data_IF_789765541293
#
_entry.id   IF_789765541293
#
_cell.length_a   1.000
_cell.length_b   1.000
_cell.length_c   1.000
_cell.angle_alpha   90.00
_cell.angle_beta   90.00
_cell.angle_gamma   90.00
#
_symmetry.space_group_name_H-M   'P 1'
#
loop_
_entity.id
_entity.type
_entity.pdbx_description
1 polymer ?
#
# COMPACT_ATOMS: atom_id res chain seq x y z
N UNK A 1 39.48 36.71 -69.98
CA UNK A 1 38.39 36.83 -69.01
C UNK A 1 38.17 35.36 -68.11
N UNK A 2 38.90 35.69 -66.75
CA UNK A 2 38.71 34.61 -66.06
C UNK A 2 38.16 34.52 -64.70
N UNK A 3 37.40 34.18 -64.51
CA UNK A 3 36.42 34.06 -63.76
C UNK A 3 37.32 33.86 -61.59
N UNK A 4 36.55 34.93 -61.16
CA UNK A 4 36.85 35.28 -59.87
C UNK A 4 36.57 34.42 -59.02
N UNK A 5 37.39 33.19 -58.23
CA UNK A 5 37.11 31.95 -57.20
C UNK A 5 36.70 32.93 -55.83
N UNK A 6 35.36 32.35 -55.65
CA UNK A 6 35.00 32.93 -53.80
C UNK A 6 35.71 32.02 -52.88
N UNK A 7 36.30 32.48 -52.19
CA UNK A 7 36.81 31.68 -51.18
C UNK A 7 35.72 31.75 -49.87
N UNK A 8 34.96 30.31 -49.22
CA UNK A 8 33.98 29.60 -48.66
C UNK A 8 34.90 29.61 -47.54
N UNK A 9 34.62 30.54 -46.26
CA UNK A 9 35.05 30.38 -45.05
C UNK A 9 34.15 29.28 -44.66
N UNK A 10 34.36 28.16 -43.83
CA UNK A 10 34.07 27.55 -43.06
C UNK A 10 33.89 28.19 -41.33
N UNK A 11 32.86 28.43 -40.76
CA UNK A 11 32.45 28.86 -39.76
C UNK A 11 32.29 27.61 -39.02
N UNK A 12 33.50 26.97 -38.32
CA UNK A 12 33.16 25.74 -37.19
C UNK A 12 32.86 26.43 -36.00
N UNK A 13 31.49 26.49 -35.41
CA UNK A 13 30.69 26.49 -34.25
C UNK A 13 31.06 25.01 -33.28
N UNK A 14 32.17 25.51 -32.61
CA UNK A 14 32.47 24.30 -31.14
C UNK A 14 30.87 25.16 -30.37
N UNK A 15 29.96 23.99 -30.35
CA UNK A 15 29.11 23.71 -29.05
C UNK A 15 29.05 23.03 -27.75
N UNK A 16 30.35 23.52 -27.02
CA UNK A 16 30.76 22.91 -26.27
C UNK A 16 29.16 22.66 -25.20
N UNK A 17 28.42 21.33 -25.46
CA UNK A 17 27.29 21.39 -24.75
C UNK A 17 27.53 20.48 -23.33
N UNK A 18 27.71 21.70 -22.49
CA UNK A 18 26.99 20.87 -20.76
C UNK A 18 26.06 20.15 -20.44
N UNK A 19 26.52 18.87 -20.88
CA UNK A 19 25.55 18.03 -20.36
C UNK A 19 25.80 18.03 -19.18
N UNK A 20 24.45 18.60 -18.49
CA UNK A 20 24.57 18.53 -16.69
C UNK A 20 23.50 16.93 -16.56
N UNK A 21 23.94 16.25 -16.62
CA UNK A 21 23.25 15.04 -15.75
C UNK A 21 22.66 15.67 -14.05
N UNK A 22 21.21 15.94 -14.73
CA UNK A 22 20.46 16.40 -13.54
C UNK A 22 20.83 14.29 -12.80
N UNK A 23 20.66 13.98 -11.94
CA UNK A 23 20.64 13.26 -11.44
C UNK A 23 19.70 13.61 -10.48
N UNK A 24 18.48 13.07 -10.54
CA UNK A 24 17.33 12.60 -9.76
C UNK A 24 17.51 11.61 -8.52
N UNK A 25 18.05 12.09 -7.60
CA UNK A 25 18.30 11.86 -6.83
C UNK A 25 17.23 11.37 -5.99
N UNK A 26 16.60 9.92 -6.41
CA UNK A 26 15.22 9.61 -5.51
C UNK A 26 15.91 9.29 -4.44
N UNK A 27 15.40 9.93 -3.11
CA UNK A 27 15.33 9.94 -1.69
C UNK A 27 15.75 8.61 -1.73
N UNK A 28 17.04 8.18 -1.24
CA UNK A 28 16.60 6.61 -0.40
C UNK A 28 15.88 6.40 0.71
N UNK A 29 14.94 5.39 0.82
CA UNK A 29 13.90 5.18 1.25
C UNK A 29 14.63 4.93 2.70
N UNK A 30 14.89 5.61 3.76
CA UNK A 30 15.80 5.15 5.12
C UNK A 30 14.76 3.48 5.93
N UNK A 31 15.89 2.50 5.77
CA UNK A 31 15.47 1.29 6.20
C UNK A 31 14.66 1.06 7.37
N UNK A 32 14.37 2.15 7.89
CA UNK A 32 13.85 1.82 9.44
C UNK A 32 11.58 2.21 8.71
N UNK A 33 11.37 2.28 7.96
CA UNK A 33 10.49 2.32 7.03
C UNK A 33 9.63 1.17 6.52
N UNK A 34 10.03 0.21 6.79
CA UNK A 34 9.50 -1.28 6.39
C UNK A 34 8.49 -1.49 6.98
N UNK A 35 7.16 -1.52 7.21
CA UNK A 35 5.77 -2.30 7.39
C UNK A 35 5.66 -3.44 7.23
N UNK A 36 6.11 -4.41 8.07
CA UNK A 36 5.73 -6.00 8.19
C UNK A 36 3.91 -5.77 8.05
N UNK A 37 3.81 -6.82 7.06
CA UNK A 37 2.35 -7.22 6.82
C UNK A 37 2.31 -8.81 6.77
N UNK A 38 1.34 -9.26 8.02
CA UNK A 38 1.14 -10.62 7.57
C UNK A 38 -0.33 -10.95 7.61
N UNK A 39 -0.17 -11.82 5.88
CA UNK A 39 -1.40 -12.40 5.22
C UNK A 39 -2.42 -13.38 5.89
N UNK A 40 -3.33 -13.42 6.74
CA UNK A 40 -4.15 -14.69 6.70
C UNK A 40 -5.16 -14.72 5.74
N UNK A 41 -5.27 -15.47 4.89
CA UNK A 41 -6.59 -16.27 3.55
C UNK A 41 -7.02 -17.04 4.92
N UNK A 42 -8.21 -16.90 5.13
CA UNK A 42 -9.58 -17.49 5.43
C UNK A 42 -10.40 -18.20 4.04
N UNK A 43 -10.48 -17.16 2.92
CA UNK A 43 -11.16 -17.28 1.74
C UNK A 43 -10.65 -18.51 0.95
N UNK A 44 -11.33 -19.65 0.15
CA UNK A 44 -10.67 -19.70 -1.41
C UNK A 44 -10.83 -18.75 -2.18
N UNK A 45 -9.44 -18.15 -2.04
CA UNK A 45 -8.71 -17.49 -2.85
C UNK A 45 -7.45 -17.58 -3.54
N UNK A 46 -7.55 -17.65 -4.93
CA UNK A 46 -6.58 -18.51 -5.72
C UNK A 46 -4.88 -17.83 -5.40
N UNK A 47 -4.33 -18.69 -5.49
CA UNK A 47 -2.79 -18.03 -5.44
C UNK A 47 -3.02 -16.57 -6.31
N UNK A 48 -3.08 -16.86 -8.02
CA UNK A 48 -2.91 -15.75 -8.40
C UNK A 48 -3.61 -14.53 -8.22
N UNK A 49 -4.53 -14.79 -7.10
CA UNK A 49 -5.55 -13.38 -7.46
C UNK A 49 -4.91 -12.98 -5.74
N UNK A 50 -3.82 -13.68 -4.57
CA UNK A 50 -3.39 -13.09 -3.73
C UNK A 50 -2.27 -12.18 -4.30
N UNK A 51 -1.75 -13.17 -4.97
CA UNK A 51 -0.18 -12.15 -5.79
C UNK A 51 -0.44 -11.03 -6.29
N UNK A 52 -1.42 -10.80 -7.29
CA UNK A 52 -2.17 -9.85 -7.32
C UNK A 52 -2.34 -8.49 -6.50
N UNK A 53 -3.22 -9.06 -5.45
CA UNK A 53 -3.34 -8.19 -4.01
C UNK A 53 -2.58 -7.65 -3.42
N UNK A 54 -1.24 -8.40 -3.52
CA UNK A 54 0.15 -8.15 -2.84
C UNK A 54 0.63 -7.04 -3.50
N UNK A 55 0.76 -7.40 -4.65
CA UNK A 55 1.51 -6.19 -5.49
C UNK A 55 0.66 -5.07 -5.72
N UNK A 56 -0.59 -5.00 -5.79
CA UNK A 56 -1.31 -3.59 -5.81
C UNK A 56 -1.16 -3.20 -4.62
N UNK A 57 -1.47 -3.55 -3.31
CA UNK A 57 -1.23 -2.78 -2.03
C UNK A 57 -0.04 -2.58 -2.05
N UNK A 58 1.09 -3.44 -2.10
CA UNK A 58 2.25 -2.96 -2.19
C UNK A 58 2.89 -1.49 -2.69
N UNK A 59 2.28 -1.91 -3.86
CA UNK A 59 2.03 -0.29 -5.19
C UNK A 59 1.98 0.95 -4.72
N UNK A 60 0.61 0.73 -3.77
CA UNK A 60 -0.02 2.00 -3.51
C UNK A 60 0.58 2.10 -1.76
N UNK A 61 0.79 1.69 -1.08
CA UNK A 61 1.81 1.91 0.20
C UNK A 61 3.14 2.57 0.01
N UNK A 62 3.65 1.80 -1.06
CA UNK A 62 5.38 3.04 -1.67
C UNK A 62 4.71 3.92 -2.03
N UNK A 63 3.87 4.42 -2.84
CA UNK A 63 3.01 5.95 -3.08
C UNK A 63 2.93 6.72 -2.47
N UNK A 64 2.63 6.22 -0.99
CA UNK A 64 2.60 6.44 0.41
C UNK A 64 3.72 6.75 1.00
N UNK A 65 5.12 6.56 0.49
CA UNK A 65 6.45 6.26 1.31
C UNK A 65 6.28 5.31 2.10
N UNK A 66 5.75 4.24 2.13
CA UNK A 66 5.97 2.89 3.47
C UNK A 66 6.10 1.79 1.99
N UNK A 67 7.30 1.45 2.20
CA UNK A 67 7.75 0.40 2.04
C UNK A 67 7.34 -1.06 2.80
N UNK A 68 6.79 -1.87 2.06
CA UNK A 68 6.16 -3.25 3.02
C UNK A 68 7.25 -4.64 2.63
N UNK A 69 6.80 -4.95 3.65
CA UNK A 69 7.12 -6.54 3.98
C UNK A 69 6.64 -7.48 3.92
N UNK A 70 6.07 -8.59 3.32
CA UNK A 70 4.78 -9.58 3.24
C UNK A 70 5.30 -10.95 3.67
N UNK A 71 4.55 -11.68 4.61
CA UNK A 71 4.47 -12.99 4.93
C UNK A 71 3.50 -13.47 5.16
N UNK A 72 3.50 -14.79 4.50
CA UNK A 72 2.11 -15.65 4.61
C UNK A 72 1.76 -16.12 5.75
N UNK A 73 0.46 -16.10 6.70
CA UNK A 73 0.79 -16.71 7.60
C UNK A 73 -0.39 -18.22 7.81
N UNK A 74 0.27 -19.43 8.53
CA UNK A 74 -0.52 -20.51 8.67
C UNK A 74 -1.07 -20.49 9.79
N UNK A 75 -2.36 -20.31 10.21
CA UNK A 75 -3.31 -20.41 11.35
C UNK A 75 -3.30 -19.11 11.59
N UNK A 76 -3.79 -19.24 13.31
CA UNK A 76 -4.50 -18.09 13.91
C UNK A 76 -2.25 -17.45 14.31
N UNK A 77 -1.86 -18.11 15.08
CA UNK A 77 -0.62 -18.75 15.97
C UNK A 77 0.58 -17.51 14.65
N UNK A 78 0.49 -18.24 13.83
CA UNK A 78 1.64 -17.89 12.87
C UNK A 78 1.82 -16.46 12.62
N UNK A 79 1.04 -15.38 12.97
CA UNK A 79 1.06 -14.06 12.40
C UNK A 79 0.89 -13.25 13.94
N UNK A 80 0.90 -13.93 15.03
CA UNK A 80 0.79 -13.11 16.36
C UNK A 80 1.32 -11.90 16.49
N UNK A 81 2.97 -11.66 16.07
CA UNK A 81 3.86 -10.42 16.12
C UNK A 81 4.35 -10.28 14.92
N UNK A 82 5.46 -9.32 15.13
CA UNK A 82 6.67 -8.47 14.19
C UNK A 82 7.67 -9.54 14.89
N UNK A 83 8.29 -10.90 13.88
CA UNK A 83 9.90 -11.42 14.50
C UNK A 83 10.87 -10.27 14.64
N UNK A 84 10.72 -9.37 13.67
CA UNK A 84 11.80 -7.87 13.52
C UNK A 84 11.78 -7.12 14.55
N UNK A 85 10.79 -6.92 15.24
CA UNK A 85 10.56 -5.82 16.23
C UNK A 85 9.84 -4.33 15.40
N UNK A 86 9.60 -4.41 13.86
CA UNK A 86 9.21 -3.77 13.21
C UNK A 86 7.99 -3.37 13.13
N UNK A 87 6.91 -2.11 12.78
CA UNK A 87 5.43 -1.86 12.71
C UNK A 87 4.66 -3.02 12.19
N UNK A 88 3.75 -3.60 12.47
CA UNK A 88 3.04 -5.21 12.35
C UNK A 88 1.40 -4.88 11.79
N UNK A 89 1.02 -5.58 10.93
CA UNK A 89 -0.46 -5.17 10.57
C UNK A 89 -0.64 -6.42 9.98
N UNK A 90 -2.04 -7.13 10.78
CA UNK A 90 -2.58 -7.97 10.36
C UNK A 90 -3.56 -7.93 9.12
N UNK A 91 -3.29 -8.81 7.82
CA UNK A 91 -4.11 -8.50 6.60
C UNK A 91 -4.86 -10.06 6.71
N UNK A 92 -6.72 -10.13 7.42
CA UNK A 92 -7.59 -10.95 7.07
C UNK A 92 -8.32 -10.89 5.73
N UNK A 93 -8.66 -12.05 5.04
CA UNK A 93 -9.15 -12.13 3.94
C UNK A 93 -10.10 -12.91 4.57
N UNK A 94 -11.04 -12.46 4.29
CA UNK A 94 -12.67 -12.74 4.89
C UNK A 94 -13.16 -13.40 3.67
N UNK A 95 -13.93 -14.79 4.30
CA UNK A 95 -15.03 -15.26 3.25
C UNK A 95 -16.15 -14.83 3.29
N UNK A 96 -16.05 -14.06 3.92
CA UNK A 96 -18.15 -13.21 4.28
C UNK A 96 -18.07 -11.89 3.80
N UNK A 97 -19.28 -11.39 4.15
CA UNK A 97 -19.89 -10.17 3.72
C UNK A 97 -20.29 -9.50 5.23
N UNK A 98 -19.81 -8.02 5.57
CA UNK A 98 -20.02 -7.72 6.42
C UNK A 98 -21.75 -7.78 6.90
N UNK A 99 -22.00 -8.18 8.39
CA UNK A 99 -23.31 -8.24 8.49
C UNK A 99 -23.90 -7.41 8.51
N UNK A 100 -23.80 -6.43 9.20
CA UNK A 100 -24.02 -5.02 9.70
C UNK A 100 -24.32 -3.97 8.31
N UNK A 101 -23.27 -4.10 7.00
CA UNK A 101 -22.68 -3.01 6.32
C UNK A 101 -22.30 -4.11 5.22
N UNK A 102 -23.46 -4.76 4.67
CA UNK A 102 -22.76 -5.22 3.18
C UNK A 102 -21.99 -4.75 2.19
N UNK A 103 -21.91 -3.14 2.21
CA UNK A 103 -21.66 -2.40 1.24
C UNK A 103 -19.88 -2.25 1.73
N UNK A 104 -19.40 -2.15 2.73
CA UNK A 104 -18.24 -2.28 3.10
C UNK A 104 -17.03 -3.29 2.50
N UNK A 105 -16.11 -3.20 2.16
CA UNK A 105 -15.33 -3.91 1.63
C UNK A 105 -13.99 -3.95 2.06
N UNK A 106 -13.09 -3.14 3.38
CA UNK A 106 -12.78 -3.64 4.84
C UNK A 106 -13.13 -2.85 5.70
N UNK A 107 -12.72 -3.34 6.76
CA UNK A 107 -12.29 -2.53 8.01
C UNK A 107 -11.17 -2.98 8.62
N UNK A 108 -10.88 -1.30 8.87
CA UNK A 108 -9.68 -1.02 10.02
C UNK A 108 -9.42 -1.59 11.57
N UNK A 109 -9.04 -2.63 12.31
CA UNK A 109 -8.99 -2.47 13.66
C UNK A 109 -7.98 -1.99 14.37
N UNK A 110 -7.75 -0.56 14.96
CA UNK A 110 -6.84 -0.42 15.84
C UNK A 110 -7.46 -0.02 17.52
N UNK A 111 -6.33 -1.18 18.32
CA UNK A 111 -7.04 -0.99 19.87
C UNK A 111 -5.33 -1.11 20.49
N UNK A 112 -5.38 -0.46 22.03
CA UNK A 112 -4.31 -0.26 22.35
C UNK A 112 -3.53 -2.13 22.42
N UNK A 113 -4.30 -2.39 22.89
CA UNK A 113 -4.25 -4.10 23.62
C UNK A 113 -4.23 -5.10 22.62
N UNK A 114 -4.45 -4.97 21.15
CA UNK A 114 -4.40 -5.82 19.89
C UNK A 114 -3.53 -5.47 19.01
N UNK A 115 -3.05 -6.12 17.94
CA UNK A 115 -2.47 -5.74 17.05
C UNK A 115 -2.92 -5.16 15.86
N UNK A 116 -2.68 -4.10 15.31
CA UNK A 116 -3.40 -3.65 13.82
C UNK A 116 -3.68 -4.78 12.94
N UNK A 117 -5.17 -4.65 12.78
CA UNK A 117 -5.49 -5.41 11.63
C UNK A 117 -6.47 -4.57 10.74
N UNK A 118 -5.98 -5.29 9.20
CA UNK A 118 -7.26 -4.55 8.11
C UNK A 118 -7.87 -6.15 8.22
N UNK A 119 -8.92 -6.06 7.83
CA UNK A 119 -10.16 -6.82 7.31
C UNK A 119 -10.35 -6.65 5.90
N UNK A 120 -10.91 -7.36 5.46
CA UNK A 120 -10.78 -7.30 3.75
C UNK A 120 -11.75 -8.23 3.12
N UNK A 121 -13.16 -8.28 3.41
CA UNK A 121 -14.42 -9.37 2.70
C UNK A 121 -14.15 -9.58 1.18
N UNK A 122 -13.73 -10.89 0.78
CA UNK A 122 -13.25 -10.86 -0.06
C UNK A 122 -15.26 -11.27 -1.57
N UNK A 123 -15.95 -11.32 -0.69
CA UNK A 123 -16.70 -11.65 -1.43
C UNK A 123 -17.67 -10.17 -1.93
N UNK A 124 -17.12 -8.63 -1.24
CA UNK A 124 -17.59 -7.48 -1.89
C UNK A 124 -16.96 -7.20 -2.30
N UNK A 125 -15.38 -7.61 -2.48
CA UNK A 125 -14.51 -6.73 -3.75
C UNK A 125 -14.40 -7.90 -4.86
N UNK A 126 -15.22 -9.19 -4.70
CA UNK A 126 -15.39 -10.12 -6.20
C UNK A 126 -16.50 -9.43 -6.77
N UNK A 127 -17.81 -9.00 -6.15
CA UNK A 127 -19.32 -8.12 -6.41
C UNK A 127 -18.64 -6.67 -7.25
N UNK A 128 -17.78 -5.66 -6.21
CA UNK A 128 -17.13 -4.38 -6.85
C UNK A 128 -16.61 -5.31 -8.46
N UNK A 129 -15.87 -6.04 -8.87
CA UNK A 129 -15.72 -6.56 -10.01
C UNK A 129 -16.11 -6.76 -10.56
N UNK A 130 -17.30 -7.50 -10.95
CA UNK A 130 -18.28 -8.09 -11.31
C UNK A 130 -19.22 -7.30 -12.04
N UNK A 131 -19.36 -6.04 -11.12
CA UNK A 131 -20.44 -5.10 -11.43
C UNK A 131 -19.77 -4.45 -12.16
N UNK A 132 -18.48 -3.50 -12.09
CA UNK A 132 -17.57 -3.14 -12.72
C UNK A 132 -17.70 -3.66 -14.08
N UNK A 133 -17.14 -5.07 -14.46
CA UNK A 133 -16.88 -5.85 -15.73
C UNK A 133 -18.44 -5.64 -16.71
N UNK A 134 -19.82 -5.68 -15.75
CA UNK A 134 -20.95 -5.82 -16.48
C UNK A 134 -21.33 -4.45 -16.63
N UNK A 135 -20.81 -3.49 -16.50
CA UNK A 135 -21.36 -1.87 -16.35
C UNK A 135 -20.97 -0.94 -18.28
N UNK A 136 -21.80 -0.97 -18.58
CA UNK A 136 -21.77 -0.18 -20.27
C UNK A 136 -19.85 0.36 -20.22
N UNK A 137 -19.39 1.10 -19.16
CA UNK A 137 -18.32 1.26 -19.11
C UNK A 137 -17.23 -0.11 -19.71
N UNK A 138 -17.61 -0.86 -18.58
CA UNK A 138 -17.26 -2.26 -18.08
C UNK A 138 -16.75 -2.93 -20.08
N UNK A 139 -17.94 -2.99 -20.69
CA UNK A 139 -17.94 -3.47 -21.78
C UNK A 139 -17.01 -3.18 -23.30
N UNK A 140 -16.77 -1.45 -22.66
CA UNK A 140 -16.29 -1.03 -23.92
C UNK A 140 -14.90 -0.59 -23.31
N UNK A 141 -14.15 -0.38 -22.08
CA UNK A 141 -12.90 -0.49 -21.51
C UNK A 141 -12.10 -2.00 -21.25
N UNK A 142 -10.98 -2.39 -22.10
CA UNK A 142 -10.30 -3.52 -21.84
C UNK A 142 -9.69 -3.75 -20.49
N UNK A 143 -9.73 -2.56 -19.80
CA UNK A 143 -8.71 -2.52 -18.63
C UNK A 143 -9.73 -3.28 -17.45
N UNK A 144 -11.00 -2.54 -17.58
CA UNK A 144 -11.93 -3.08 -16.63
C UNK A 144 -12.60 -4.42 -17.10
N UNK A 145 -12.54 -4.97 -18.55
CA UNK A 145 -13.15 -6.49 -19.19
C UNK A 145 -12.14 -7.56 -18.37
N UNK A 146 -10.83 -6.87 -17.84
CA UNK A 146 -9.69 -8.01 -17.54
C UNK A 146 -9.44 -7.72 -15.98
N UNK A 147 -10.03 -6.76 -15.09
CA UNK A 147 -10.07 -6.64 -13.64
C UNK A 147 -9.99 -7.78 -12.88
N UNK A 148 -9.07 -8.00 -12.39
CA UNK A 148 -8.83 -8.89 -11.38
C UNK A 148 -9.38 -9.05 -9.85
N UNK A 149 -9.82 -9.76 -9.38
CA UNK A 149 -10.74 -9.80 -7.71
C UNK A 149 -9.30 -8.77 -6.84
N UNK A 150 -8.07 -9.43 -7.12
CA UNK A 150 -6.72 -9.31 -6.59
C UNK A 150 -6.34 -7.87 -6.52
N UNK A 151 -6.72 -6.83 -7.90
CA UNK A 151 -6.93 -5.39 -7.95
C UNK A 151 -7.72 -5.09 -6.65
N UNK A 152 -9.06 -5.18 -6.83
CA UNK A 152 -9.72 -4.38 -5.37
C UNK A 152 -9.32 -4.76 -4.30
N UNK A 153 -8.97 -6.22 -3.91
CA UNK A 153 -8.43 -6.70 -2.89
C UNK A 153 -7.22 -6.04 -1.90
N UNK A 154 -6.63 -5.34 -3.21
CA UNK A 154 -5.29 -4.45 -3.01
C UNK A 154 -5.09 -3.60 -2.34
N UNK A 155 -6.35 -2.64 -3.59
CA UNK A 155 -7.00 -1.40 -3.34
C UNK A 155 -7.43 -1.20 -1.91
N UNK A 156 -8.17 -2.31 -1.19
CA UNK A 156 -8.75 -2.25 -0.35
C UNK A 156 -7.93 -2.74 0.64
N UNK A 157 -6.70 -3.03 0.68
CA UNK A 157 -6.00 -3.45 1.99
C UNK A 157 -5.25 -1.90 2.18
N UNK A 158 -4.56 -1.54 0.98
CA UNK A 158 -3.74 -0.25 0.97
C UNK A 158 -4.81 0.87 1.54
N UNK A 159 -6.11 0.85 1.33
CA UNK A 159 -7.09 2.21 2.19
C UNK A 159 -7.36 1.39 3.56
N UNK A 160 -7.30 0.56 4.06
CA UNK A 160 -7.38 -0.07 5.30
C UNK A 160 -6.16 -0.08 6.33
N UNK A 161 -5.12 -0.04 5.90
CA UNK A 161 -3.65 -0.11 6.24
C UNK A 161 -3.83 1.66 6.19
N UNK A 162 -4.17 2.66 5.64
CA UNK A 162 -3.76 4.04 5.68
C UNK A 162 -4.70 4.73 6.78
N UNK A 163 -5.86 3.84 7.10
CA UNK A 163 -6.90 4.19 8.52
C UNK A 163 -6.26 3.25 9.35
N UNK A 164 -5.10 2.52 9.75
CA UNK A 164 -5.13 1.89 10.55
C UNK A 164 -3.75 3.04 11.03
N UNK A 165 -2.98 3.61 10.13
CA UNK A 165 -1.94 4.58 10.21
C UNK A 165 -2.66 5.70 10.43
N UNK A 166 -3.39 6.10 10.52
CA UNK A 166 -4.48 7.41 11.27
C UNK A 166 -4.93 8.75 9.91
N UNK A 167 -4.99 7.50 8.75
CA UNK A 167 -5.88 8.40 7.73
C UNK A 167 -7.12 8.76 7.69
N UNK A 168 -7.48 9.60 7.52
CA UNK A 168 -9.41 9.91 7.08
C UNK A 168 -9.78 9.65 5.61
N UNK A 169 -11.02 9.78 5.54
CA UNK A 169 -11.53 9.27 4.07
C UNK A 169 -10.91 10.89 3.41
N UNK A 170 -11.17 10.48 2.16
CA UNK A 170 -11.05 11.48 1.35
C UNK A 170 -11.38 11.90 0.05
N UNK A 171 -11.91 13.04 -0.69
CA UNK A 171 -12.89 12.72 -1.85
C UNK A 171 -12.27 12.14 -3.14
N UNK A 172 -10.56 12.04 -2.65
CA UNK A 172 -10.14 11.05 -4.17
C UNK A 172 -8.67 10.50 -3.55
N UNK A 173 -8.39 9.87 -4.04
CA UNK A 173 -7.16 9.35 -3.67
C UNK A 173 -7.70 7.72 -3.33
N UNK A 174 -6.60 7.03 -2.90
CA UNK A 174 -6.30 6.04 -2.24
C UNK A 174 -7.37 5.80 -1.16
N UNK A 175 -7.34 6.77 -0.23
CA UNK A 175 -8.58 6.94 0.95
C UNK A 175 -9.87 7.70 0.58
N UNK A 176 -10.19 7.48 -0.38
CA UNK A 176 -11.76 7.56 -1.23
C UNK A 176 -12.82 6.32 -0.82
N UNK A 177 -13.49 6.97 0.07
CA UNK A 177 -14.39 5.76 0.73
C UNK A 177 -15.41 4.90 -0.27
N UNK A 178 -15.79 5.52 -1.54
CA UNK A 178 -16.58 4.42 -2.63
C UNK A 178 -15.55 4.26 -3.75
N UNK A 179 -15.56 3.52 -4.34
CA UNK A 179 -14.43 3.07 -5.40
C UNK A 179 -15.13 3.67 -6.80
N UNK A 180 -14.81 4.42 -7.99
CA UNK A 180 -15.33 4.40 -8.86
C UNK A 180 -14.96 4.00 -9.89
N UNK A 181 -15.03 3.37 -11.33
CA UNK A 181 -14.02 2.35 -12.14
C UNK A 181 -13.16 2.90 -12.53
N UNK A 182 -12.87 4.63 -12.54
CA UNK A 182 -11.62 5.01 -12.75
C UNK A 182 -10.80 4.83 -11.55
N UNK A 183 -11.14 4.80 -10.15
CA UNK A 183 -10.10 4.55 -9.66
C UNK A 183 -9.61 2.94 -9.23
N UNK A 184 -10.45 2.35 -9.64
CA UNK A 184 -9.86 0.74 -9.60
C UNK A 184 -8.72 0.48 -10.99
N UNK A 185 -9.38 1.59 -11.92
CA UNK A 185 -7.70 1.67 -13.30
C UNK A 185 -6.95 2.23 -13.10
N UNK A 186 -6.95 3.12 -12.46
CA UNK A 186 -5.77 3.97 -11.87
C UNK A 186 -4.65 3.19 -10.78
N UNK A 187 -5.76 2.47 -9.87
CA UNK A 187 -4.93 1.68 -9.37
C UNK A 187 -3.56 0.04 -9.66
N UNK A 188 -4.44 -0.17 -10.85
CA UNK A 188 -3.73 -1.04 -11.55
C UNK A 188 -3.27 -0.75 -12.41
N UNK A 189 -2.84 0.50 -13.05
CA UNK A 189 -1.85 1.18 -13.65
C UNK A 189 -1.17 1.85 -12.66
N UNK A 190 -0.69 1.73 -12.00
CA UNK A 190 -0.40 2.28 -10.36
C UNK A 190 -0.33 4.20 -10.99
N UNK A 191 -1.86 4.52 -11.23
CA UNK A 191 -1.88 5.94 -11.55
C UNK A 191 -2.22 6.60 -10.43
N UNK A 192 -3.61 5.56 -9.13
CA UNK A 192 -3.56 5.97 -7.68
C UNK A 192 -2.87 5.59 -6.78
N UNK A 193 -2.79 7.07 -6.43
CA UNK A 193 -1.47 7.88 -5.31
C UNK A 193 -2.49 8.03 -3.89
N UNK A 194 -1.36 8.06 -2.69
CA UNK A 194 -2.09 8.78 -1.81
C UNK A 194 -1.66 10.22 -1.86
N UNK A 195 -2.49 10.62 -1.59
CA UNK A 195 -2.19 12.53 -1.57
C UNK A 195 -0.51 13.04 -0.96
N UNK A 196 -0.23 14.22 -1.31
CA UNK A 196 0.50 14.88 -1.05
C UNK A 196 0.76 14.73 1.10
N UNK A 197 -0.11 15.52 0.98
CA UNK A 197 -0.65 15.79 2.23
C UNK A 197 -0.76 14.44 3.51
N UNK A 198 -1.50 13.12 2.79
CA UNK A 198 -1.32 12.03 3.33
C UNK A 198 -0.03 11.11 3.44
N UNK A 199 0.95 11.34 2.53
CA UNK A 199 2.17 11.05 2.55
C UNK A 199 2.94 11.31 3.89
N UNK A 200 2.89 12.81 4.17
CA UNK A 200 3.18 13.14 5.54
C UNK A 200 2.74 12.91 6.55
N UNK A 201 1.69 12.39 6.69
CA UNK A 201 0.72 12.08 7.87
C UNK A 201 1.61 10.77 8.33
N UNK A 202 1.56 9.49 6.94
CA UNK A 202 1.56 8.22 6.92
C UNK A 202 3.06 8.12 7.41
N UNK A 203 4.10 8.69 6.67
CA UNK A 203 5.56 9.25 7.33
C UNK A 203 5.77 9.41 8.89
N UNK A 204 4.88 10.03 9.32
CA UNK A 204 4.56 11.14 10.49
C UNK A 204 4.22 9.83 11.84
N UNK A 205 3.14 9.22 11.43
CA UNK A 205 2.51 7.90 12.15
C UNK A 205 3.29 6.84 11.80
N UNK A 206 4.16 6.79 11.02
CA UNK A 206 5.28 5.31 10.82
C UNK A 206 6.21 5.63 11.96
N UNK A 207 6.84 6.64 11.80
CA UNK A 207 8.06 7.22 13.11
C UNK A 207 7.00 7.00 14.17
N UNK A 208 6.28 7.59 15.17
CA UNK A 208 5.57 7.41 16.08
C UNK A 208 5.12 5.31 16.49
N UNK A 209 5.08 4.32 15.48
CA UNK A 209 5.03 3.64 15.63
C UNK A 209 6.45 2.69 15.95
N UNK A 210 7.07 3.05 14.97
CA UNK A 210 8.61 2.73 15.15
C UNK A 210 9.10 3.36 16.50
N UNK A 211 9.06 4.08 17.22
CA UNK A 211 9.00 4.33 18.66
C UNK A 211 8.91 3.82 19.57
N UNK A 212 7.22 3.39 19.37
CA UNK A 212 6.53 3.05 20.74
C UNK A 212 7.24 1.35 20.59
N UNK A 213 7.60 0.70 19.14
CA UNK A 213 7.61 -0.92 19.28
C UNK A 213 9.40 -0.76 19.79
N UNK A 214 10.13 -0.01 19.51
CA UNK A 214 11.18 0.17 20.76
C UNK A 214 11.88 0.50 21.82
N UNK A 215 10.70 0.84 22.57
CA UNK A 215 10.57 0.78 23.82
C UNK A 215 10.46 -0.16 24.87
N UNK A 216 11.08 -1.10 25.21
CA UNK A 216 10.67 -2.24 26.25
C UNK A 216 10.04 -1.77 26.99
N UNK A 217 9.15 -3.00 27.66
CA UNK A 217 7.94 -3.26 28.49
C UNK A 217 8.69 -3.05 29.82
N UNK A 218 9.72 -2.06 29.90
CA UNK A 218 10.11 -2.07 31.41
C UNK A 218 9.15 -1.95 32.69
N UNK A 219 8.79 -3.04 33.23
CA UNK A 219 7.72 -2.63 34.42
C UNK A 219 7.31 -3.80 34.62
N UNK A 220 7.17 -4.74 34.39
CA UNK A 220 5.94 -5.83 34.86
C UNK A 220 6.65 -6.94 35.48
N UNK A 221 8.07 -6.86 36.03
CA UNK A 221 8.74 -8.34 36.66
C UNK A 221 9.21 -7.65 37.67
N UNK A 222 9.22 -7.34 38.58
CA UNK A 222 9.69 -6.52 39.64
C UNK A 222 8.30 -6.62 41.24
N UNK A 223 6.98 -7.40 41.20
CA UNK A 223 6.09 -7.39 42.13
C UNK A 223 5.84 -8.51 42.35
N UNK A 224 6.39 -9.77 42.19
CA UNK A 224 6.05 -11.57 42.53
C UNK A 224 7.09 -11.96 43.28
N UNK A 225 7.88 -11.41 44.17
CA UNK A 225 8.68 -11.93 44.68
C UNK A 225 8.89 -11.89 46.40
N UNK A 226 8.03 -11.22 47.36
CA UNK A 226 8.46 -10.52 48.70
C UNK A 226 7.43 -11.48 49.25
N UNK A 227 6.30 -12.22 49.24
CA UNK A 227 5.38 -12.80 49.69
C UNK A 227 5.66 -14.28 49.72
N UNK A 228 6.75 -14.90 49.85
CA UNK A 228 7.03 -16.47 50.27
C UNK A 228 7.55 -16.69 51.33
N UNK A 229 8.11 -16.18 52.60
CA UNK A 229 8.35 -16.57 53.85
C UNK A 229 7.76 -16.93 54.66
N UNK A 230 8.39 -18.14 55.28
CA UNK A 230 6.85 -18.39 56.48
C UNK A 230 7.05 -18.26 57.86
#
# INVERSE_FOLDING_TARGET
MAPARIARARIVILTAGLVGTLTLRVPAVEPDQVLELGMLTYAAFETAEVKIAIQTAQRLLASGGIETEWRQCVGNDGCAESSSGRPFVRVQLLPIMKAADPSTSGDAIRASTVPMVALVYVPRNAEIVQTLRRSREGRSNPALATLATGHVVGLTIAHEVGHLLGLSHRSVGVMKPRLSADDVVMARTAALVFLPDERDRLRQAFQTLTLDSATPAEGLTRKSRRDAQP
#
